data_IF_323531711451
#
_entry.id   IF_323531711451
#
_cell.length_a   1.000
_cell.length_b   1.000
_cell.length_c   1.000
_cell.angle_alpha   90.00
_cell.angle_beta   90.00
_cell.angle_gamma   90.00
#
_symmetry.space_group_name_H-M   'P 1'
#
loop_
_entity.id
_entity.type
_entity.pdbx_description
1 polymer ?
#
# COMPACT_ATOMS: atom_id res chain seq x y z
N UNK A 1 -8.82 23.35 73.56
CA UNK A 1 -7.31 23.55 72.56
C UNK A 1 -8.24 22.16 71.55
N UNK A 2 -8.46 22.29 70.36
CA UNK A 2 -9.32 21.21 69.39
C UNK A 2 -8.26 21.51 68.35
N UNK A 3 -7.83 20.46 68.12
CA UNK A 3 -6.60 20.35 67.14
C UNK A 3 -7.77 20.03 65.84
N UNK A 4 -7.98 20.60 64.88
CA UNK A 4 -8.38 20.48 63.35
C UNK A 4 -7.39 19.74 62.31
N UNK A 5 -7.62 18.44 62.45
CA UNK A 5 -6.63 17.79 61.59
C UNK A 5 -7.19 17.85 59.79
N UNK A 6 -6.91 18.94 59.30
CA UNK A 6 -7.29 18.64 57.56
C UNK A 6 -6.59 17.60 56.86
N UNK A 7 -7.57 16.65 56.32
CA UNK A 7 -7.35 15.82 55.37
C UNK A 7 -7.36 15.94 54.11
N UNK A 8 -5.80 16.22 53.51
CA UNK A 8 -5.86 16.22 52.21
C UNK A 8 -5.87 15.47 51.57
N UNK A 9 -6.90 15.09 50.55
CA UNK A 9 -7.46 14.12 49.96
C UNK A 9 -6.70 14.29 48.43
N UNK A 10 -5.37 14.05 48.14
CA UNK A 10 -4.61 13.93 46.65
C UNK A 10 -5.11 13.39 46.00
N UNK A 11 -6.53 13.98 44.82
CA UNK A 11 -6.72 13.02 44.16
C UNK A 11 -5.72 12.84 43.04
N UNK A 12 -4.94 12.00 42.80
CA UNK A 12 -3.89 11.39 42.17
C UNK A 12 -5.27 10.98 40.48
N UNK A 13 -5.33 12.18 39.75
CA UNK A 13 -5.94 11.95 38.70
C UNK A 13 -4.97 11.26 37.97
N UNK A 14 -4.96 10.32 37.28
CA UNK A 14 -4.44 8.89 36.34
C UNK A 14 -4.80 9.49 35.01
N UNK A 15 -4.60 10.49 34.80
CA UNK A 15 -4.70 10.52 33.12
C UNK A 15 -3.81 9.33 32.40
N UNK A 16 -4.59 8.71 32.17
CA UNK A 16 -4.62 7.64 31.29
C UNK A 16 -4.18 8.38 29.21
N UNK A 17 -3.12 8.56 29.20
CA UNK A 17 -2.84 9.44 28.11
C UNK A 17 -3.40 8.23 26.96
N UNK A 18 -4.61 7.60 26.51
CA UNK A 18 -4.82 6.91 25.86
C UNK A 18 -4.91 7.97 24.30
N UNK A 19 -3.67 7.64 23.70
CA UNK A 19 -3.37 7.95 22.16
C UNK A 19 -4.60 7.95 21.49
N UNK A 20 -5.25 8.51 21.37
CA UNK A 20 -6.42 8.71 20.40
C UNK A 20 -5.99 8.65 19.59
N UNK A 21 -6.28 7.24 18.43
CA UNK A 21 -6.27 7.67 17.15
C UNK A 21 -6.27 8.71 16.41
N UNK A 22 -5.30 9.07 14.94
CA UNK A 22 -5.95 9.79 14.37
C UNK A 22 -7.14 9.42 13.41
N UNK A 23 -7.95 10.43 12.91
CA UNK A 23 -8.98 9.92 11.84
C UNK A 23 -8.30 9.16 10.84
N UNK A 24 -7.29 9.71 10.33
CA UNK A 24 -6.58 9.08 8.97
C UNK A 24 -6.19 7.70 9.40
N UNK A 25 -5.99 7.23 11.01
CA UNK A 25 -5.39 5.55 11.62
C UNK A 25 -6.78 5.11 11.22
N UNK A 26 -7.53 5.57 11.56
CA UNK A 26 -8.93 4.56 11.98
C UNK A 26 -9.79 4.23 10.64
N UNK A 27 -9.30 5.22 9.34
CA UNK A 27 -9.69 5.25 8.06
C UNK A 27 -9.00 3.68 7.55
N UNK A 28 -8.06 3.73 7.56
CA UNK A 28 -7.00 2.66 7.74
C UNK A 28 -7.26 1.66 8.00
N UNK A 29 -7.11 1.46 9.13
CA UNK A 29 -7.80 -0.14 10.03
C UNK A 29 -9.06 -0.22 8.98
N UNK A 30 -10.14 0.65 9.05
CA UNK A 30 -11.53 0.21 8.39
C UNK A 30 -11.03 -0.27 7.14
N UNK A 31 -10.29 0.23 6.24
CA UNK A 31 -10.07 -0.24 5.11
C UNK A 31 -9.18 -2.05 5.28
N UNK A 32 -7.82 -1.81 6.16
CA UNK A 32 -7.30 -3.22 6.24
C UNK A 32 -8.92 -4.39 6.74
N UNK A 33 -9.98 -4.04 7.29
CA UNK A 33 -10.71 -4.63 7.53
C UNK A 33 -11.41 -5.23 6.53
N UNK A 34 -11.78 -4.39 6.11
CA UNK A 34 -12.56 -4.48 5.22
C UNK A 34 -12.21 -5.38 3.75
N UNK A 35 -10.66 -5.33 3.69
CA UNK A 35 -9.93 -5.94 2.82
C UNK A 35 -9.33 -7.66 3.22
N UNK A 36 -10.06 -7.94 4.65
CA UNK A 36 -9.69 -9.25 5.14
C UNK A 36 -9.21 -9.23 6.39
N UNK A 37 -8.34 -7.98 6.55
CA UNK A 37 -7.83 -8.01 8.59
C UNK A 37 -6.85 -8.32 8.26
N UNK A 38 -6.27 -7.75 8.93
CA UNK A 38 -4.36 -7.73 9.62
C UNK A 38 -3.79 -8.96 9.44
N UNK A 39 -5.09 -9.56 10.42
CA UNK A 39 -4.54 -11.24 11.19
C UNK A 39 -3.98 -12.35 9.48
N UNK A 40 -4.99 -12.23 8.54
CA UNK A 40 -5.13 -13.31 7.34
C UNK A 40 -3.94 -12.36 6.79
N UNK A 41 -3.82 -11.35 6.52
CA UNK A 41 -2.30 -10.58 6.08
C UNK A 41 -1.41 -11.21 6.46
N UNK A 42 -0.94 -11.25 8.03
CA UNK A 42 0.32 -11.18 8.60
C UNK A 42 0.80 -12.94 8.41
N UNK A 43 -0.63 -13.97 8.49
CA UNK A 43 -0.29 -15.21 8.28
C UNK A 43 -0.78 -15.69 6.85
N UNK A 44 0.21 -14.77 5.87
CA UNK A 44 -0.65 -15.11 4.78
C UNK A 44 1.00 -16.44 4.02
N UNK A 45 0.24 -17.21 3.88
CA UNK A 45 1.48 -18.50 3.52
C UNK A 45 1.08 -18.73 1.62
N UNK A 46 1.94 -19.33 1.32
CA UNK A 46 2.36 -19.70 -0.32
C UNK A 46 1.17 -18.61 -1.44
N UNK A 47 1.63 -17.31 -1.24
CA UNK A 47 0.53 -16.49 -1.91
C UNK A 47 1.59 -16.19 -2.81
N UNK A 48 0.89 -16.56 -4.05
CA UNK A 48 1.32 -16.39 -5.52
C UNK A 48 0.74 -15.24 -6.45
N UNK A 49 1.08 -14.67 -7.17
CA UNK A 49 0.43 -13.99 -8.56
C UNK A 49 1.41 -13.21 -9.63
N UNK A 50 1.04 -13.34 -10.78
CA UNK A 50 1.48 -12.97 -12.31
C UNK A 50 1.11 -11.49 -12.41
N UNK A 51 1.65 -10.75 -12.16
CA UNK A 51 1.38 -9.22 -12.74
C UNK A 51 1.79 -8.95 -14.02
N UNK A 52 0.65 -8.69 -15.06
CA UNK A 52 1.03 -8.52 -16.13
C UNK A 52 1.04 -7.12 -16.43
N UNK A 53 1.98 -6.22 -16.94
CA UNK A 53 1.90 -4.84 -17.29
C UNK A 53 2.07 -4.85 -18.94
N UNK A 54 1.20 -3.45 -19.29
CA UNK A 54 0.76 -3.07 -20.40
C UNK A 54 1.08 -1.49 -20.52
N UNK A 55 2.80 -1.17 -20.95
CA UNK A 55 2.85 -0.08 -20.69
C UNK A 55 2.81 0.66 -22.43
N UNK A 56 1.67 2.20 -22.19
CA UNK A 56 2.28 2.52 -23.52
C UNK A 56 3.38 3.76 -23.73
N UNK A 57 4.30 3.31 -24.60
CA UNK A 57 5.64 3.85 -24.70
C UNK A 57 5.53 4.52 -25.86
N UNK A 58 5.92 5.94 -26.68
CA UNK A 58 5.48 6.48 -27.99
C UNK A 58 4.29 5.78 -28.81
N UNK A 59 3.50 5.23 -28.43
CA UNK A 59 2.47 4.49 -29.27
C UNK A 59 2.52 2.82 -29.41
N UNK A 60 3.63 2.17 -28.64
CA UNK A 60 3.70 1.03 -28.98
C UNK A 60 2.98 0.46 -27.44
N UNK A 61 2.26 -1.01 -27.26
CA UNK A 61 2.58 -1.66 -26.25
C UNK A 61 3.15 -2.35 -25.39
N UNK A 62 3.89 -2.32 -24.62
CA UNK A 62 4.74 -3.35 -24.20
C UNK A 62 4.60 -3.69 -23.52
N UNK A 63 4.79 -5.15 -23.46
CA UNK A 63 4.27 -6.63 -22.22
C UNK A 63 5.23 -7.09 -21.59
N UNK A 64 4.93 -6.84 -20.31
CA UNK A 64 6.13 -7.39 -18.88
C UNK A 64 5.45 -7.76 -18.40
N UNK A 65 5.90 -9.33 -17.88
CA UNK A 65 5.21 -10.38 -16.80
C UNK A 65 6.37 -10.20 -15.63
N UNK A 66 5.67 -9.53 -14.24
CA UNK A 66 6.38 -10.65 -12.87
C UNK A 66 5.54 -11.13 -12.35
N UNK A 67 6.79 -12.52 -12.10
CA UNK A 67 5.60 -13.46 -11.44
C UNK A 67 6.31 -13.24 -9.57
N UNK A 68 5.29 -12.89 -8.43
CA UNK A 68 6.31 -13.21 -7.26
C UNK A 68 5.11 -14.46 -6.58
N UNK A 69 6.48 -14.70 -5.44
CA UNK A 69 5.90 -16.16 -5.30
C UNK A 69 6.24 -15.56 -3.58
N UNK A 70 5.35 -15.68 -2.61
CA UNK A 70 5.30 -15.22 -1.56
C UNK A 70 5.46 -16.90 -0.44
N UNK A 71 6.95 -17.59 0.05
CA UNK A 71 6.36 -18.57 0.36
C UNK A 71 6.40 -18.51 2.13
N UNK A 72 6.82 -17.78 2.49
CA UNK A 72 6.46 -17.05 3.95
C UNK A 72 6.43 -15.44 4.24
N UNK A 73 6.04 -14.96 4.88
CA UNK A 73 5.33 -13.60 4.99
C UNK A 73 6.89 -12.88 5.33
N UNK A 74 8.13 -13.66 5.95
CA UNK A 74 9.44 -13.20 6.30
C UNK A 74 10.28 -13.52 5.34
N UNK A 75 10.28 -14.75 4.86
CA UNK A 75 11.51 -15.54 4.31
C UNK A 75 11.37 -15.56 2.96
N UNK A 76 11.58 -14.78 2.15
CA UNK A 76 12.47 -14.58 0.66
C UNK A 76 11.11 -14.29 0.06
N UNK A 77 11.31 -13.55 -1.20
CA UNK A 77 10.33 -13.34 -1.84
C UNK A 77 11.29 -13.78 -3.47
N UNK A 78 10.89 -14.80 -4.13
CA UNK A 78 11.14 -15.27 -5.15
C UNK A 78 10.55 -14.82 -6.57
N UNK A 79 11.59 -13.82 -7.61
CA UNK A 79 10.99 -13.03 -8.39
C UNK A 79 11.48 -13.58 -9.60
N UNK A 80 10.38 -13.90 -10.25
CA UNK A 80 10.37 -15.14 -12.06
C UNK A 80 10.46 -13.96 -12.72
N UNK A 81 11.29 -13.48 -13.36
CA UNK A 81 10.80 -12.12 -14.86
C UNK A 81 11.36 -13.23 -16.03
N UNK A 82 9.86 -13.41 -16.37
CA UNK A 82 10.15 -14.31 -17.97
C UNK A 82 9.88 -12.85 -19.31
N UNK A 83 10.86 -12.85 -19.46
CA UNK A 83 10.94 -13.34 -21.00
C UNK A 83 12.26 -13.81 -21.47
N UNK A 84 13.23 -13.83 -20.50
CA UNK A 84 14.58 -15.08 -20.76
C UNK A 84 14.90 -14.98 -19.02
N UNK A 85 14.04 -15.22 -18.35
CA UNK A 85 13.99 -16.43 -17.31
C UNK A 85 15.24 -15.55 -16.02
N UNK A 86 15.40 -14.67 -16.10
CA UNK A 86 15.92 -14.19 -14.07
C UNK A 86 15.50 -14.46 -13.00
N UNK A 87 15.41 -15.20 -12.35
CA UNK A 87 15.18 -15.86 -11.23
C UNK A 87 15.95 -15.67 -10.06
N UNK A 88 15.41 -14.31 -9.39
CA UNK A 88 16.23 -13.29 -8.21
C UNK A 88 14.93 -14.45 -7.06
N UNK A 89 16.12 -14.86 -6.05
CA UNK A 89 15.48 -15.89 -4.93
C UNK A 89 15.86 -14.90 -4.10
N UNK A 90 15.37 -14.06 -3.36
CA UNK A 90 16.28 -13.01 -1.86
C UNK A 90 15.02 -14.14 -0.66
N UNK A 91 16.02 -14.72 -0.31
CA UNK A 91 16.07 -15.63 0.67
C UNK A 91 16.68 -14.47 2.28
N UNK A 92 15.33 -14.30 2.80
CA UNK A 92 15.14 -14.11 4.31
C UNK A 92 15.79 -12.34 4.49
N UNK A 93 15.19 -11.57 4.82
CA UNK A 93 15.66 -9.97 4.89
C UNK A 93 16.96 -9.99 5.69
N UNK A 94 17.59 -10.73 6.86
CA UNK A 94 18.75 -10.36 7.65
C UNK A 94 20.02 -10.88 6.97
N UNK A 95 19.66 -11.43 5.44
CA UNK A 95 21.12 -12.07 4.61
C UNK A 95 21.27 -11.63 3.96
N UNK A 96 20.75 -10.91 3.05
CA UNK A 96 20.75 -10.01 2.04
C UNK A 96 21.28 -8.49 2.50
N UNK A 97 22.28 -8.13 2.99
CA UNK A 97 23.19 -6.46 2.65
C UNK A 97 22.93 -5.85 1.73
N UNK A 98 22.51 -5.31 1.38
CA UNK A 98 22.05 -4.39 -0.27
C UNK A 98 23.50 -4.24 -0.89
N UNK A 99 24.93 -4.66 -0.03
CA UNK A 99 26.16 -5.03 -0.98
C UNK A 99 26.53 -5.87 -1.55
N UNK A 100 25.24 -7.26 -1.39
CA UNK A 100 25.60 -8.14 -2.10
C UNK A 100 24.75 -8.42 -3.15
N UNK A 101 24.23 -7.21 -3.64
CA UNK A 101 23.45 -7.14 -4.72
C UNK A 101 24.29 -6.57 -5.66
N UNK A 102 24.25 -7.08 -7.10
CA UNK A 102 25.06 -6.14 -8.16
C UNK A 102 23.71 -5.08 -8.60
N UNK A 103 23.78 -4.06 -9.24
CA UNK A 103 23.40 -3.03 -9.76
C UNK A 103 21.72 -2.99 -10.19
N UNK A 104 21.95 -4.59 -10.57
CA UNK A 104 20.85 -4.77 -11.50
C UNK A 104 19.50 -5.46 -10.36
N UNK A 105 20.43 -6.39 -9.71
CA UNK A 105 19.47 -7.31 -8.58
C UNK A 105 19.05 -6.07 -7.46
N UNK A 106 19.74 -4.70 -7.38
CA UNK A 106 19.20 -3.81 -6.44
C UNK A 106 17.78 -2.92 -7.34
N UNK A 107 17.89 -2.85 -8.35
CA UNK A 107 16.55 -2.21 -9.62
C UNK A 107 15.93 -3.30 -9.11
N UNK A 108 16.20 -4.56 -9.42
CA UNK A 108 15.12 -5.36 -9.45
C UNK A 108 14.18 -5.89 -7.95
N UNK A 109 14.99 -5.56 -6.94
CA UNK A 109 14.59 -5.32 -5.22
C UNK A 109 13.49 -4.14 -5.28
N UNK A 110 14.17 -3.50 -5.71
CA UNK A 110 13.05 -1.81 -5.91
C UNK A 110 11.66 -2.36 -6.54
N UNK A 111 11.70 -2.83 -7.90
CA UNK A 111 11.26 -2.65 -8.27
C UNK A 111 9.74 -3.78 -7.84
N UNK A 112 10.12 -5.01 -7.13
CA UNK A 112 9.38 -5.73 -6.31
C UNK A 112 9.24 -5.22 -5.32
N UNK A 113 9.62 -4.24 -4.51
CA UNK A 113 9.35 -3.63 -3.05
C UNK A 113 7.61 -3.12 -3.31
N UNK A 114 8.63 -1.91 -4.61
CA UNK A 114 7.39 -0.94 -5.11
C UNK A 114 6.04 -2.10 -5.41
N UNK A 115 5.88 -2.94 -6.13
CA UNK A 115 5.03 -4.02 -6.58
C UNK A 115 4.31 -4.09 -5.17
N UNK A 116 5.18 -4.43 -4.42
CA UNK A 116 4.25 -5.19 -3.51
C UNK A 116 3.71 -3.86 -2.15
N UNK A 117 4.32 -2.75 -2.48
CA UNK A 117 3.77 -2.14 -1.38
C UNK A 117 2.57 -1.10 -2.47
N UNK A 118 2.32 -1.36 -3.47
CA UNK A 118 0.78 -0.88 -4.35
C UNK A 118 0.21 -2.22 -3.85
N UNK A 119 0.07 -3.83 -4.48
CA UNK A 119 -0.33 -4.44 -4.59
C UNK A 119 -1.29 -4.74 -3.12
N UNK A 120 0.13 -4.81 -2.13
CA UNK A 120 -1.10 -5.01 -0.81
C UNK A 120 -1.05 -4.08 0.23
N UNK A 121 -2.15 -2.73 -0.98
CA UNK A 121 -2.80 -1.89 -0.01
C UNK A 121 -4.24 -2.32 0.19
N UNK A 122 -4.65 -1.85 1.44
CA UNK A 122 -3.98 -1.11 2.54
C UNK A 122 -3.02 -1.36 3.39
N UNK A 123 -2.93 -2.62 3.51
CA UNK A 123 -1.69 -3.51 4.57
C UNK A 123 -0.69 -2.49 4.81
N UNK A 124 -0.09 -2.06 3.34
CA UNK A 124 1.20 -1.67 3.38
C UNK A 124 1.09 0.20 4.14
N UNK A 125 -0.01 0.62 4.45
CA UNK A 125 -0.50 1.82 5.25
C UNK A 125 0.00 1.44 6.61
N UNK A 126 0.43 0.22 7.12
CA UNK A 126 0.78 0.22 8.82
C UNK A 126 2.64 -0.42 8.58
N UNK A 127 3.07 0.21 7.47
CA UNK A 127 4.35 -0.14 8.00
C UNK A 127 5.09 1.10 8.18
N UNK A 128 6.17 0.69 9.07
CA UNK A 128 6.61 1.55 10.33
C UNK A 128 6.97 3.04 9.52
N UNK A 129 7.00 3.81 10.10
CA UNK A 129 7.43 5.51 9.17
C UNK A 129 6.09 6.06 8.82
N UNK A 130 5.05 5.58 8.22
CA UNK A 130 4.11 6.26 7.36
C UNK A 130 3.42 7.28 8.21
N UNK A 131 3.22 8.40 7.79
CA UNK A 131 2.45 9.47 8.02
C UNK A 131 1.36 9.96 7.87
N UNK A 132 0.33 9.48 8.29
CA UNK A 132 -1.28 9.58 7.61
C UNK A 132 -1.97 10.86 8.24
N UNK A 133 -2.38 11.84 7.15
CA UNK A 133 -3.50 12.83 7.70
C UNK A 133 -4.75 12.37 6.63
N UNK A 134 -5.31 12.88 7.74
CA UNK A 134 -7.29 12.86 7.13
C UNK A 134 -7.58 13.82 6.48
N UNK A 135 -7.78 13.98 5.35
CA UNK A 135 -7.97 15.19 4.19
C UNK A 135 -9.48 15.24 3.97
N UNK A 136 -10.16 14.58 4.59
CA UNK A 136 -12.03 14.50 4.69
C UNK A 136 -12.53 13.72 3.54
N UNK A 137 -13.82 14.27 3.40
CA UNK A 137 -14.54 13.04 1.99
C UNK A 137 -14.43 14.42 1.27
N UNK A 138 -13.95 13.69 -0.11
CA UNK A 138 -14.15 14.95 -1.24
C UNK A 138 -13.74 14.09 -2.59
N UNK A 139 -14.37 15.05 -3.59
CA UNK A 139 -14.50 14.96 -5.03
C UNK A 139 -13.34 14.90 -5.87
N UNK A 140 -12.66 13.60 -5.87
CA UNK A 140 -11.42 14.03 -6.64
C UNK A 140 -11.62 14.39 -8.38
N UNK A 141 -10.47 14.84 -9.06
CA UNK A 141 -10.83 15.14 -10.46
C UNK A 141 -10.98 13.92 -11.60
N UNK A 142 -10.97 12.60 -10.64
CA UNK A 142 -11.35 11.41 -11.85
C UNK A 142 -12.77 10.75 -11.45
N UNK A 143 -13.35 11.32 -10.03
CA UNK A 143 -14.92 10.45 -9.74
C UNK A 143 -15.76 11.80 -9.03
N UNK A 144 -16.76 11.24 -9.97
CA UNK A 144 -18.27 12.41 -9.72
C UNK A 144 -18.29 12.04 -8.50
N UNK A 145 -18.12 11.20 -7.66
CA UNK A 145 -18.47 10.62 -6.45
C UNK A 145 -17.72 11.16 -5.14
N UNK A 146 -17.86 11.41 -3.84
CA UNK A 146 -17.08 12.22 -3.10
C UNK A 146 -15.92 10.80 -2.35
N UNK A 147 -15.04 10.46 -2.12
CA UNK A 147 -14.04 9.87 -1.81
C UNK A 147 -13.75 10.16 -0.46
N UNK A 148 -13.06 9.28 0.45
CA UNK A 148 -12.70 9.65 2.02
C UNK A 148 -11.03 9.65 1.44
N UNK A 149 -10.38 10.71 1.80
CA UNK A 149 -9.33 11.01 1.37
C UNK A 149 -8.02 11.14 2.64
N UNK A 150 -7.27 10.27 2.11
CA UNK A 150 -5.70 10.82 3.02
C UNK A 150 -4.46 10.87 2.02
N UNK A 151 -3.32 11.54 2.82
CA UNK A 151 -2.07 11.67 2.68
C UNK A 151 -1.58 10.99 3.12
N UNK A 152 -0.31 10.15 2.44
CA UNK A 152 0.60 9.34 3.40
C UNK A 152 1.88 9.94 3.29
N UNK A 153 2.90 10.41 3.67
CA UNK A 153 4.57 10.95 3.89
C UNK A 153 4.92 10.11 4.72
N UNK A 154 6.60 9.67 4.26
CA UNK A 154 7.78 8.99 4.96
C UNK A 154 8.63 10.07 5.30
N UNK A 155 9.30 9.17 6.32
CA UNK A 155 10.66 10.43 6.58
C UNK A 155 11.64 10.53 5.72
N UNK A 156 12.49 9.19 5.06
CA UNK A 156 13.62 9.52 4.16
C UNK A 156 12.78 9.47 2.54
N UNK A 157 11.31 9.93 2.43
CA UNK A 157 10.94 9.81 0.64
C UNK A 157 10.32 11.23 0.60
N UNK A 158 10.55 11.88 -0.22
CA UNK A 158 10.13 13.29 -0.88
C UNK A 158 8.47 12.90 -1.64
N UNK A 159 8.54 11.61 -1.77
CA UNK A 159 6.97 11.19 -2.39
C UNK A 159 6.20 11.80 -1.11
N UNK A 160 5.04 12.31 -2.19
CA UNK A 160 3.79 12.45 -1.00
C UNK A 160 2.77 11.37 -2.29
N UNK A 161 2.16 10.43 -1.06
CA UNK A 161 0.97 9.93 -1.99
C UNK A 161 -0.26 10.05 -0.64
N UNK A 162 -0.97 9.64 -2.03
CA UNK A 162 -2.78 10.05 -1.56
C UNK A 162 -3.66 8.63 -1.61
N UNK A 163 -4.49 8.30 -0.91
CA UNK A 163 -5.43 7.26 -1.16
C UNK A 163 -6.34 7.50 -0.83
N UNK A 164 -7.67 6.81 -1.60
CA UNK A 164 -9.30 7.51 -2.18
C UNK A 164 -9.96 6.06 -1.64
N UNK A 165 -10.69 6.18 -0.81
CA UNK A 165 -11.36 5.39 -0.20
C UNK A 165 -12.97 5.34 -0.81
N UNK A 166 -13.58 4.34 -0.87
CA UNK A 166 -15.14 3.97 -0.95
C UNK A 166 -15.94 4.57 0.23
N UNK A 167 -17.13 5.66 0.72
CA UNK A 167 -17.09 6.03 1.72
C UNK A 167 -17.84 5.37 2.59
N UNK A 168 -18.51 3.88 2.13
CA UNK A 168 -19.15 2.94 2.77
C UNK A 168 -18.71 1.71 2.37
N UNK A 169 -18.11 0.79 1.66
CA UNK A 169 -17.26 0.07 1.45
C UNK A 169 -15.79 0.03 2.56
N UNK A 170 -15.29 1.33 2.44
CA UNK A 170 -13.92 1.56 2.91
C UNK A 170 -12.66 1.01 1.71
N UNK A 171 -13.67 0.31 1.08
CA UNK A 171 -11.73 -0.56 -0.11
C UNK A 171 -11.31 0.92 -0.92
N UNK A 172 -10.43 0.45 -1.07
CA UNK A 172 -9.28 1.50 -1.83
C UNK A 172 -9.24 1.56 -2.90
N UNK A 173 -10.37 2.54 -3.57
CA UNK A 173 -10.51 2.68 -5.25
C UNK A 173 -9.66 3.30 -5.98
N UNK A 174 -8.61 3.88 -5.42
CA UNK A 174 -7.40 4.68 -5.92
C UNK A 174 -6.52 4.93 -5.72
N UNK A 175 -4.82 4.93 -5.75
CA UNK A 175 -3.72 5.88 -5.17
C UNK A 175 -2.89 6.72 -5.99
N UNK A 176 -2.55 7.76 -5.66
CA UNK A 176 -1.59 8.57 -6.22
C UNK A 176 -0.40 8.50 -5.60
N UNK A 177 0.69 8.98 -6.27
CA UNK A 177 1.81 9.92 -5.73
C UNK A 177 2.57 10.69 -6.83
N UNK A 178 2.42 11.85 -5.64
CA UNK A 178 3.70 13.13 -6.34
C UNK A 178 4.69 12.81 -6.38
N UNK A 179 5.25 12.51 -7.10
CA UNK A 179 7.01 12.42 -7.01
C UNK A 179 7.45 13.90 -8.15
N UNK A 180 7.80 14.50 -7.34
CA UNK A 180 8.50 15.91 -8.05
C UNK A 180 7.40 17.08 -8.45
N UNK A 181 6.73 17.18 -8.48
CA UNK A 181 5.51 17.89 -9.12
C UNK A 181 5.04 16.93 -10.11
N UNK A 182 5.27 15.37 -10.27
CA UNK A 182 4.33 14.97 -10.92
C UNK A 182 3.92 13.58 -10.81
N UNK A 183 2.38 14.25 -10.83
CA UNK A 183 1.28 12.99 -10.28
C UNK A 183 1.29 12.17 -11.26
N UNK A 184 1.08 10.33 -11.09
CA UNK A 184 0.68 9.46 -11.24
C UNK A 184 -0.42 8.67 -10.78
N UNK A 185 -1.09 8.79 -10.95
CA UNK A 185 -2.70 8.42 -10.50
C UNK A 185 -3.24 7.09 -10.97
N UNK A 186 -3.30 6.38 -9.57
CA UNK A 186 -3.65 4.26 -10.16
C UNK A 186 -5.18 4.33 -9.98
N UNK A 187 -5.62 3.78 -11.12
CA UNK A 187 -6.82 3.63 -10.57
C UNK A 187 -7.21 1.67 -10.15
N UNK A 188 -7.86 1.49 -9.08
CA UNK A 188 -7.99 0.48 -8.64
C UNK A 188 -9.59 -0.67 -9.71
N UNK A 189 -9.32 -0.49 -11.03
CA UNK A 189 -10.54 -1.35 -11.30
C UNK A 189 -11.58 -2.21 -10.91
N UNK A 190 -10.62 -3.63 -10.15
CA UNK A 190 -11.31 -4.49 -9.69
C UNK A 190 -10.29 -5.08 -8.73
N UNK A 191 -11.28 -5.72 -7.90
CA UNK A 191 -10.80 -6.46 -6.89
C UNK A 191 -11.16 -7.85 -6.83
N UNK A 192 -10.82 -8.66 -5.94
CA UNK A 192 -11.25 -10.39 -6.38
C UNK A 192 -10.58 -10.72 -4.92
N UNK A 193 -11.34 -11.40 -4.08
CA UNK A 193 -10.66 -12.32 -3.16
C UNK A 193 -10.09 -12.91 -3.44
N UNK A 194 -8.80 -13.39 -2.62
CA UNK A 194 -7.74 -14.70 -2.89
C UNK A 194 -7.33 -14.97 -1.08
N UNK A 195 -7.26 -16.15 -0.39
CA UNK A 195 -7.11 -16.25 0.51
C UNK A 195 -7.70 -16.28 1.68
N UNK A 196 -8.90 -15.28 1.73
CA UNK A 196 -9.54 -14.27 2.73
C UNK A 196 -8.96 -12.62 2.67
N UNK A 197 -8.34 -12.45 1.61
CA UNK A 197 -7.54 -11.34 1.29
C UNK A 197 -8.16 -10.85 0.44
N UNK A 198 -8.88 -9.48 0.32
CA UNK A 198 -9.61 -8.37 -1.40
C UNK A 198 -8.53 -8.05 -1.75
N UNK A 199 -7.90 -8.27 -3.03
CA UNK A 199 -6.51 -7.60 -3.39
C UNK A 199 -7.18 -6.97 -4.89
N UNK A 200 -6.36 -6.38 -5.38
CA UNK A 200 -6.70 -5.65 -6.74
C UNK A 200 -6.05 -6.72 -7.39
N UNK A 201 -7.05 -6.47 -8.68
CA UNK A 201 -7.14 -7.79 -10.04
C UNK A 201 -6.67 -7.15 -11.45
N UNK A 202 -6.98 -5.75 -11.41
CA UNK A 202 -6.88 -4.51 -12.79
C UNK A 202 -6.97 -3.11 -12.43
N UNK A 203 -5.70 -2.53 -12.72
CA UNK A 203 -5.40 -1.52 -12.24
C UNK A 203 -5.09 -0.41 -13.73
N UNK A 204 -5.04 0.91 -14.05
CA UNK A 204 -4.81 1.41 -14.75
C UNK A 204 -3.80 2.59 -14.08
N UNK A 205 -2.64 3.26 -14.45
CA UNK A 205 -1.57 4.07 -13.96
C UNK A 205 -1.72 5.15 -15.24
N UNK A 206 -2.20 6.19 -14.76
CA UNK A 206 -2.73 7.67 -15.31
C UNK A 206 -1.70 8.93 -14.71
N UNK A 207 -0.82 9.30 -16.01
CA UNK A 207 -0.48 10.40 -15.61
C UNK A 207 -1.16 11.70 -15.24
N UNK A 208 -1.22 12.50 -14.27
CA UNK A 208 -2.51 13.51 -13.47
C UNK A 208 -1.48 14.74 -13.41
N UNK A 209 -3.05 15.70 -12.67
CA UNK A 209 -2.22 16.42 -12.16
C UNK A 209 -2.62 16.96 -10.30
N UNK A 210 -2.36 17.69 -9.84
CA UNK A 210 -2.67 18.23 -8.28
C UNK A 210 -4.47 17.94 -8.46
N UNK A 211 -5.15 17.68 -9.04
CA UNK A 211 -6.65 17.75 -8.97
C UNK A 211 -7.26 16.38 -8.89
N UNK A 212 -5.96 15.15 -9.17
CA UNK A 212 -6.18 13.91 -9.92
C UNK A 212 -7.08 14.12 -11.38
N UNK A 213 -7.19 14.94 -12.22
CA UNK A 213 -7.40 14.50 -13.32
C UNK A 213 -6.92 13.85 -13.81
N UNK A 214 -7.67 13.21 -14.74
CA UNK A 214 -7.08 11.84 -15.55
C UNK A 214 -6.57 12.65 -17.25
N UNK A 215 -5.43 12.56 -17.06
CA UNK A 215 -4.60 13.47 -18.41
C UNK A 215 -4.07 12.38 -19.25
N UNK A 216 -3.38 11.73 -19.39
CA UNK A 216 -3.35 10.82 -20.33
C UNK A 216 -2.72 9.11 -19.68
N UNK A 217 -3.22 7.89 -20.37
CA UNK A 217 -3.02 6.62 -20.02
C UNK A 217 -1.79 6.36 -19.79
N UNK A 218 -1.04 5.71 -18.44
CA UNK A 218 0.50 5.47 -18.95
C UNK A 218 0.54 3.56 -18.88
N UNK A 219 -0.31 3.16 -18.05
CA UNK A 219 -0.19 1.79 -18.31
C UNK A 219 -1.51 1.32 -17.83
N UNK A 220 -1.43 -0.16 -17.89
CA UNK A 220 -2.27 -1.22 -17.31
C UNK A 220 -1.83 -2.18 -16.66
N UNK A 221 -2.17 -2.47 -15.74
CA UNK A 221 -1.87 -3.72 -14.94
C UNK A 221 -3.02 -4.71 -14.97
N UNK A 222 -2.43 -6.24 -14.91
CA UNK A 222 -3.14 -7.35 -14.53
C UNK A 222 -2.65 -8.21 -13.40
N UNK A 223 -3.70 -8.34 -12.51
CA UNK A 223 -2.83 -9.46 -11.78
C UNK A 223 -3.52 -11.03 -11.67
N UNK A 224 -2.98 -11.96 -11.88
CA UNK A 224 -3.94 -13.60 -11.98
C UNK A 224 -2.66 -13.95 -10.53
N UNK A 225 -3.79 -14.16 -9.87
CA UNK A 225 -3.70 -14.93 -8.30
C UNK A 225 -3.68 -16.42 -8.91
N UNK A 226 -2.48 -17.14 -8.27
CA UNK A 226 -1.75 -18.70 -8.54
C UNK A 226 -2.21 -19.38 -7.37
N UNK A 227 -3.22 -20.37 -7.65
CA UNK A 227 -2.91 -21.13 -6.50
C UNK A 227 -1.64 -22.24 -6.71
N UNK A 228 -1.15 -22.28 -5.63
CA UNK A 228 -0.40 -23.55 -5.33
C UNK A 228 -0.75 -24.66 -4.64
N UNK A 229 -0.52 -25.69 -6.07
CA UNK A 229 -1.97 -26.96 -5.43
C UNK A 229 -0.79 -27.93 -4.17
#
# INVERSE_FOLDING_TARGET
>A
MIYRIVLIVLLASLGGCSTQKSQGESLVEESILAHGGLKNYTHLRDFRYEKTSYTLDAEEIIKDTLVQQFEIPRLGTTILITEDSLRITLQNENIQTSKELNSDQQNYKSIVEGANFVFFQPFKLKDKGAQIEYLGLKSPGFSEEPLEQIRVTYPNSSDIWYFFFDHETKYVLANAVDHNRKVSLILNDSLQWHKNLLVHSRRRSFLSNSNFELIRLQASYKYKMVSVE
#
